data_IF_438887250044
#
_entry.id   IF_438887250044
#
_cell.length_a   1.000
_cell.length_b   1.000
_cell.length_c   1.000
_cell.angle_alpha   90.00
_cell.angle_beta   90.00
_cell.angle_gamma   90.00
#
_symmetry.space_group_name_H-M   'P 1'
#
loop_
_entity.id
_entity.type
_entity.pdbx_description
1 polymer ?
#
# COMPACT_ATOMS: atom_id res chain seq x y z
N UNK A 1 13.57 2.23 16.40
CA UNK A 1 12.84 2.61 15.16
C UNK A 1 12.56 3.97 15.06
N UNK A 2 12.84 4.71 16.23
CA UNK A 2 12.58 6.32 16.08
C UNK A 2 14.17 6.76 15.64
N UNK A 3 15.30 5.60 16.43
CA UNK A 3 16.35 6.31 15.70
C UNK A 3 17.10 6.14 14.49
N UNK A 4 16.70 5.20 13.88
CA UNK A 4 16.72 4.91 12.17
C UNK A 4 15.84 6.19 11.20
N UNK A 5 14.48 6.09 11.51
CA UNK A 5 14.10 7.77 10.73
C UNK A 5 14.81 9.03 11.24
N UNK A 6 14.93 8.88 11.87
CA UNK A 6 16.21 10.33 12.32
C UNK A 6 17.60 10.44 11.96
N UNK A 7 18.36 9.21 11.66
CA UNK A 7 19.28 9.22 10.86
C UNK A 7 18.90 8.79 8.99
N UNK A 8 17.84 8.47 8.70
CA UNK A 8 17.46 8.64 7.51
C UNK A 8 17.33 10.37 6.86
N UNK A 9 16.70 10.74 8.27
CA UNK A 9 16.68 12.22 7.74
C UNK A 9 17.97 12.49 7.76
N UNK A 10 18.76 12.39 8.52
CA UNK A 10 20.10 13.10 8.43
C UNK A 10 21.16 12.74 7.11
N UNK A 11 20.34 11.06 6.39
CA UNK A 11 21.31 10.62 4.94
C UNK A 11 20.70 11.63 4.39
N UNK A 12 19.45 11.92 4.43
CA UNK A 12 18.84 12.89 3.54
C UNK A 12 19.90 14.01 3.02
N UNK A 13 20.64 14.94 3.60
CA UNK A 13 21.83 16.06 3.64
C UNK A 13 22.91 15.25 3.39
N UNK A 14 23.15 14.36 3.24
CA UNK A 14 24.58 13.00 3.18
C UNK A 14 24.99 13.64 1.96
N UNK A 15 26.25 13.06 1.00
CA UNK A 15 27.00 12.66 0.03
C UNK A 15 26.90 10.99 -0.27
N UNK A 16 26.31 10.93 -2.04
CA UNK A 16 26.02 9.47 -1.86
C UNK A 16 26.85 8.30 -0.94
N UNK A 17 28.41 8.24 -1.30
CA UNK A 17 29.17 7.48 -0.52
C UNK A 17 28.96 7.28 1.44
N UNK A 18 28.45 8.65 1.97
CA UNK A 18 28.12 8.19 3.12
C UNK A 18 26.69 7.89 3.38
N UNK A 19 25.80 7.91 2.48
CA UNK A 19 24.47 7.38 2.63
C UNK A 19 24.01 5.78 2.50
N UNK A 20 24.92 5.54 1.52
CA UNK A 20 25.21 4.30 1.10
C UNK A 20 25.73 3.32 2.60
N UNK A 21 27.08 3.46 2.94
CA UNK A 21 27.08 3.22 4.43
C UNK A 21 26.54 3.10 5.84
N UNK A 22 26.01 4.46 5.76
CA UNK A 22 24.69 4.38 6.56
C UNK A 22 23.55 3.33 6.23
N UNK A 23 22.88 3.30 5.29
CA UNK A 23 22.41 2.17 4.97
C UNK A 23 22.96 0.67 5.76
N UNK A 24 23.95 0.36 4.72
CA UNK A 24 24.57 -1.16 5.18
C UNK A 24 24.69 -1.24 6.83
N UNK A 25 24.77 -0.49 7.53
CA UNK A 25 24.88 -0.69 8.90
C UNK A 25 23.48 -1.41 9.78
N UNK A 26 22.76 -0.92 9.03
CA UNK A 26 20.97 -0.88 9.42
C UNK A 26 20.48 -2.02 8.28
N UNK A 27 21.27 -2.92 8.15
CA UNK A 27 21.13 -4.43 7.38
C UNK A 27 20.54 -4.14 6.16
N UNK A 28 20.87 -2.89 5.25
CA UNK A 28 20.30 -2.77 3.18
C UNK A 28 21.66 -3.84 2.51
N UNK A 29 20.86 -4.58 1.94
CA UNK A 29 21.71 -5.37 1.08
C UNK A 29 22.44 -4.41 0.01
N UNK A 30 23.01 -3.44 -0.62
CA UNK A 30 23.74 -2.89 -1.14
C UNK A 30 25.26 -3.16 -1.85
N UNK A 31 24.44 -3.21 -3.27
CA UNK A 31 25.92 -3.82 -4.40
C UNK A 31 26.71 -2.70 -4.58
N UNK A 32 27.42 -2.94 -5.69
CA UNK A 32 28.70 -2.33 -6.21
C UNK A 32 28.49 -1.21 -6.96
N UNK A 33 29.16 0.38 -6.53
CA UNK A 33 29.05 0.82 -7.56
C UNK A 33 27.38 1.76 -7.60
N UNK A 34 26.47 1.27 -6.57
CA UNK A 34 25.41 2.17 -6.23
C UNK A 34 25.79 3.55 -5.92
N UNK A 35 24.12 4.38 -6.62
CA UNK A 35 24.34 5.45 -6.16
C UNK A 35 22.89 6.08 -5.64
N UNK A 36 23.07 6.51 -4.33
CA UNK A 36 22.67 7.41 -3.65
C UNK A 36 22.30 8.69 -4.08
N UNK A 37 21.68 10.07 -4.63
CA UNK A 37 21.80 11.19 -4.48
C UNK A 37 21.18 11.81 -3.53
N UNK A 38 21.62 13.22 -2.84
CA UNK A 38 21.27 14.28 -2.04
C UNK A 38 19.83 13.98 -2.20
N UNK A 39 19.27 14.29 -0.94
CA UNK A 39 17.40 14.59 -0.80
C UNK A 39 16.79 12.94 -0.76
N UNK A 40 17.50 12.20 -1.27
CA UNK A 40 16.89 10.92 -1.89
C UNK A 40 16.37 10.24 0.14
N UNK A 41 14.89 10.31 0.27
CA UNK A 41 15.22 9.62 1.51
C UNK A 41 14.04 8.29 1.36
N UNK A 42 14.76 7.22 2.51
CA UNK A 42 14.45 5.26 1.62
C UNK A 42 14.04 4.75 2.90
N UNK A 43 12.52 5.18 3.07
CA UNK A 43 11.78 4.52 4.51
C UNK A 43 11.33 3.54 4.22
N UNK A 44 12.10 1.76 4.09
CA UNK A 44 11.51 0.61 4.06
C UNK A 44 12.81 -0.54 5.35
N UNK A 45 11.49 -1.12 5.62
CA UNK A 45 12.03 -1.88 6.70
C UNK A 45 12.73 -2.95 6.19
N UNK A 46 13.18 -3.42 4.92
CA UNK A 46 14.24 -4.27 3.84
C UNK A 46 14.62 -3.60 2.90
N UNK A 47 15.53 -3.49 2.44
CA UNK A 47 16.43 -2.78 1.62
C UNK A 47 17.51 -3.16 0.56
N UNK A 48 17.04 -3.60 -0.70
CA UNK A 48 17.76 -4.55 -1.72
C UNK A 48 18.58 -3.88 -2.76
N UNK A 49 19.52 -3.15 -2.86
CA UNK A 49 20.50 -2.63 -3.74
C UNK A 49 21.01 -3.45 -5.18
N UNK A 50 21.02 -3.85 -5.88
CA UNK A 50 21.99 -4.69 -7.21
C UNK A 50 22.82 -3.30 -7.23
N UNK A 51 23.72 -3.99 -7.87
CA UNK A 51 25.35 -3.62 -8.82
C UNK A 51 24.17 -2.60 -9.54
N UNK A 52 25.20 -1.38 -9.60
CA UNK A 52 25.06 -0.40 -10.64
C UNK A 52 23.60 0.39 -10.46
N UNK A 53 22.82 0.23 -9.47
CA UNK A 53 21.47 0.90 -9.34
C UNK A 53 21.42 2.26 -9.22
N UNK A 54 21.21 3.55 -9.37
CA UNK A 54 20.78 4.62 -9.07
C UNK A 54 19.48 5.39 -8.77
N UNK A 55 19.47 6.00 -7.51
CA UNK A 55 18.68 6.58 -7.23
C UNK A 55 19.05 8.35 -7.08
N UNK A 56 17.97 9.12 -7.90
CA UNK A 56 18.49 10.15 -8.48
C UNK A 56 17.64 11.06 -7.27
N UNK A 57 18.02 12.18 -7.02
CA UNK A 57 17.67 13.82 -6.30
C UNK A 57 16.34 13.88 -6.07
N UNK A 58 15.82 14.20 -4.63
CA UNK A 58 14.58 14.39 -4.36
C UNK A 58 13.36 13.00 -3.91
N UNK A 59 13.65 11.70 -4.78
CA UNK A 59 12.96 10.70 -4.27
C UNK A 59 12.44 10.39 -3.21
N UNK A 60 11.54 10.07 -2.72
CA UNK A 60 10.78 9.52 -1.25
C UNK A 60 10.50 8.22 -1.69
N UNK A 61 11.01 7.26 -0.66
CA UNK A 61 10.85 6.14 -0.88
C UNK A 61 9.89 5.56 0.91
N UNK A 62 8.54 4.84 0.42
CA UNK A 62 8.17 5.03 1.96
C UNK A 62 7.16 3.48 1.81
N UNK A 63 7.87 2.18 1.95
CA UNK A 63 7.13 1.40 1.69
C UNK A 63 7.78 -0.03 2.77
N UNK A 64 7.36 -1.31 2.17
CA UNK A 64 7.59 -2.65 3.13
C UNK A 64 8.95 -2.99 3.07
N UNK A 65 9.23 -3.67 1.99
CA UNK A 65 10.03 -4.09 1.27
C UNK A 65 10.31 -3.04 0.01
N UNK A 66 11.85 -3.14 -0.08
CA UNK A 66 12.31 -2.42 -1.59
C UNK A 66 12.96 -2.67 -2.22
N UNK A 67 13.19 -3.52 -3.38
CA UNK A 67 14.02 -3.92 -4.42
C UNK A 67 14.58 -3.22 -5.28
N UNK A 68 15.41 -3.08 -5.89
CA UNK A 68 15.96 -2.51 -7.18
C UNK A 68 16.91 -3.22 -7.49
N UNK A 69 16.91 -3.58 -8.70
CA UNK A 69 17.60 -4.88 -9.63
C UNK A 69 19.02 -4.00 -10.05
N UNK A 70 19.94 -4.65 -10.28
CA UNK A 70 21.57 -4.32 -11.32
C UNK A 70 20.98 -3.27 -12.17
N UNK A 71 21.89 -2.46 -12.87
CA UNK A 71 21.78 -1.68 -14.14
C UNK A 71 20.75 -1.09 -13.51
N UNK A 72 19.71 -0.84 -12.82
CA UNK A 72 18.05 -0.18 -12.63
C UNK A 72 18.13 0.98 -12.11
N UNK A 73 17.24 2.08 -12.45
CA UNK A 73 17.63 3.92 -12.28
C UNK A 73 16.43 3.89 -11.64
N UNK A 74 15.63 4.78 -10.52
CA UNK A 74 15.03 5.74 -10.36
C UNK A 74 14.78 7.26 -10.41
N UNK A 75 14.41 7.94 -11.09
CA UNK A 75 14.25 9.21 -11.24
C UNK A 75 14.04 10.11 -10.59
N UNK A 76 14.43 11.48 -10.56
CA UNK A 76 14.41 12.76 -9.92
C UNK A 76 12.93 13.29 -9.44
N UNK A 77 12.34 13.22 -8.27
CA UNK A 77 11.30 13.89 -7.48
C UNK A 77 9.95 12.81 -7.88
N UNK A 78 10.55 11.43 -7.65
CA UNK A 78 9.56 10.23 -7.91
C UNK A 78 9.20 9.76 -6.31
N UNK A 79 7.77 10.04 -6.04
CA UNK A 79 7.14 9.27 -4.67
C UNK A 79 6.71 8.07 -4.89
N UNK A 80 7.33 7.48 -3.87
CA UNK A 80 6.67 5.75 -3.92
C UNK A 80 6.39 5.47 -2.55
N UNK A 81 4.71 5.30 -1.71
CA UNK A 81 4.57 4.91 -0.56
C UNK A 81 3.37 4.15 -0.99
N UNK A 82 3.18 3.14 0.37
CA UNK A 82 2.59 2.18 0.36
C UNK A 82 2.81 1.25 1.71
N UNK A 83 2.35 0.51 2.20
CA UNK A 83 2.67 -0.74 3.43
C UNK A 83 3.30 -1.93 2.81
N UNK A 84 3.10 -2.22 1.06
CA UNK A 84 3.62 -3.15 0.88
C UNK A 84 4.84 -3.10 -0.34
N UNK A 85 5.56 -4.23 -1.11
CA UNK A 85 6.19 -4.07 -1.78
C UNK A 85 6.58 -2.63 -2.81
N UNK A 86 7.79 -2.61 -2.90
CA UNK A 86 8.18 -1.83 -4.39
C UNK A 86 9.54 -3.47 -5.00
N UNK A 87 8.76 -3.67 -6.09
CA UNK A 87 9.96 -4.64 -6.65
C UNK A 87 10.45 -4.19 -8.01
N UNK A 88 11.92 -3.83 -8.51
CA UNK A 88 12.38 -3.85 -9.31
C UNK A 88 12.83 -4.48 -10.19
N UNK A 89 13.12 -5.33 -10.90
CA UNK A 89 13.94 -5.76 -11.60
C UNK A 89 15.41 -5.62 -12.21
N UNK A 90 16.09 -6.30 -12.83
CA UNK A 90 17.04 -5.88 -13.52
C UNK A 90 17.08 -5.06 -14.92
N UNK A 91 18.19 -3.90 -14.87
CA UNK A 91 17.76 -3.09 -16.08
C UNK A 91 16.75 -2.31 -16.35
N UNK A 92 15.73 -1.81 -14.83
CA UNK A 92 14.56 -1.04 -14.82
C UNK A 92 14.48 -0.05 -14.52
N UNK A 93 13.92 0.83 -15.14
CA UNK A 93 13.74 2.62 -15.15
C UNK A 93 12.64 3.09 -14.52
N UNK A 94 12.70 3.46 -13.84
CA UNK A 94 11.28 4.41 -13.08
C UNK A 94 11.78 5.87 -13.95
N UNK A 95 10.84 6.99 -14.77
CA UNK A 95 11.17 7.91 -14.75
C UNK A 95 10.96 8.89 -13.51
N UNK A 96 11.25 10.19 -13.82
CA UNK A 96 11.24 11.16 -13.20
C UNK A 96 9.84 11.85 -12.60
N UNK A 97 9.50 11.95 -11.29
CA UNK A 97 8.46 12.64 -11.48
C UNK A 97 7.06 11.43 -11.54
N UNK A 98 7.27 10.22 -11.11
CA UNK A 98 6.42 9.62 -10.88
C UNK A 98 5.80 9.07 -9.09
N UNK A 99 4.37 8.51 -9.33
CA UNK A 99 3.95 8.41 -7.94
C UNK A 99 3.49 7.21 -8.18
N UNK A 100 4.11 5.77 -7.30
CA UNK A 100 4.20 4.86 -7.14
C UNK A 100 3.66 4.60 -5.82
N UNK A 101 1.81 3.97 -5.90
CA UNK A 101 1.33 3.74 -4.54
C UNK A 101 1.45 2.70 -4.48
N UNK A 102 1.83 1.75 -3.11
CA UNK A 102 2.56 0.43 -3.50
C UNK A 102 1.26 0.03 -1.84
N UNK A 103 0.49 0.46 -2.11
CA UNK A 103 -0.71 0.26 -0.56
C UNK A 103 -0.42 -1.66 -0.82
N UNK A 104 -0.85 -2.29 -1.99
CA UNK A 104 -0.29 -3.60 -2.32
C UNK A 104 0.74 -3.43 -3.31
N UNK A 105 1.63 -4.73 -3.38
CA UNK A 105 2.39 -4.88 -4.29
C UNK A 105 2.78 -4.26 -5.58
N UNK A 106 3.88 -3.46 -5.99
CA UNK A 106 4.15 -3.09 -6.86
C UNK A 106 5.46 -3.91 -8.01
N UNK A 107 5.10 -4.64 -8.97
CA UNK A 107 6.35 -5.56 -9.49
C UNK A 107 6.55 -5.08 -11.25
N UNK A 108 7.69 -4.72 -11.36
CA UNK A 108 8.65 -4.56 -12.56
C UNK A 108 9.52 -5.83 -12.72
N UNK A 109 9.43 -6.42 -13.94
CA UNK A 109 10.10 -7.86 -14.54
C UNK A 109 11.25 -6.90 -15.19
N UNK A 110 12.16 -7.90 -15.77
CA UNK A 110 13.59 -7.33 -16.76
C UNK A 110 13.41 -6.61 -17.42
N UNK A 111 14.17 -5.24 -17.49
CA UNK A 111 14.28 -4.46 -18.62
C UNK A 111 12.61 -3.46 -18.48
N UNK A 112 12.15 -3.79 -17.69
CA UNK A 112 11.33 -2.48 -17.58
C UNK A 112 11.46 -0.79 -17.96
N UNK A 113 10.10 -0.24 -18.09
CA UNK A 113 10.53 1.30 -17.54
C UNK A 113 8.92 1.70 -17.63
N UNK A 114 9.35 2.44 -16.80
CA UNK A 114 8.20 3.83 -16.28
C UNK A 114 8.40 4.63 -16.59
N UNK A 115 7.75 5.56 -17.91
CA UNK A 115 8.14 6.63 -18.65
C UNK A 115 7.88 8.18 -17.41
N UNK A 116 8.30 9.02 -17.75
CA UNK A 116 8.25 10.82 -16.66
C UNK A 116 6.63 11.16 -16.65
N UNK A 117 6.40 11.02 -15.22
CA UNK A 117 5.11 11.88 -14.93
C UNK A 117 3.97 10.62 -14.95
N UNK A 118 4.17 9.10 -14.63
CA UNK A 118 3.17 8.33 -14.66
C UNK A 118 2.61 8.03 -13.20
N UNK A 119 1.66 7.85 -13.15
CA UNK A 119 0.95 7.24 -12.02
C UNK A 119 0.52 5.67 -11.70
N UNK A 120 1.39 5.45 -11.08
CA UNK A 120 0.82 3.45 -10.41
C UNK A 120 -0.30 3.18 -9.48
N UNK A 121 -1.77 3.31 -9.44
CA UNK A 121 -2.40 2.96 -7.97
C UNK A 121 -2.87 1.37 -7.96
N UNK A 122 -2.44 0.98 -6.58
CA UNK A 122 -2.40 -0.31 -6.39
C UNK A 122 -3.79 -0.35 -5.52
N UNK A 123 -4.13 0.71 -5.04
CA UNK A 123 -5.73 1.05 -4.24
C UNK A 123 -6.37 2.08 -5.25
N UNK A 124 -7.93 1.83 -4.69
CA UNK A 124 -9.02 2.78 -5.25
C UNK A 124 -10.05 2.90 -4.03
N UNK A 125 -10.05 3.39 -3.19
CA UNK A 125 -10.65 3.72 -2.32
C UNK A 125 -10.74 4.52 -1.79
N UNK A 126 -11.93 6.13 -0.95
CA UNK A 126 -11.86 6.68 -0.15
C UNK A 126 -13.45 7.31 -0.30
N UNK A 127 -14.42 7.20 -0.71
CA UNK A 127 -15.46 6.91 0.12
C UNK A 127 -16.14 5.65 0.57
N UNK A 128 -17.10 5.87 1.77
CA UNK A 128 -17.75 4.86 2.16
C UNK A 128 -18.24 3.38 1.56
N UNK A 129 -17.14 2.60 1.96
CA UNK A 129 -17.70 1.30 0.90
C UNK A 129 -19.52 0.44 1.13
N UNK A 130 -19.57 0.93 2.43
CA UNK A 130 -21.29 0.73 3.26
C UNK A 130 -22.17 1.63 2.42
N UNK A 131 -21.94 2.29 2.13
CA UNK A 131 -23.30 3.17 1.50
C UNK A 131 -22.99 3.03 -0.16
N UNK A 132 -22.56 2.02 -0.81
CA UNK A 132 -22.36 1.97 -2.31
C UNK A 132 -21.11 1.86 -3.13
N UNK A 133 -20.22 2.82 -2.16
CA UNK A 133 -18.78 2.92 -3.38
C UNK A 133 -18.60 1.73 -3.28
N UNK A 134 -17.37 1.83 -4.26
CA UNK A 134 -16.21 0.87 -4.74
C UNK A 134 -14.73 1.34 -4.23
N UNK A 135 -14.52 0.03 -3.62
CA UNK A 135 -13.37 0.04 -3.00
C UNK A 135 -12.65 -1.11 -4.17
N UNK A 136 -11.28 -1.14 -4.59
CA UNK A 136 -10.90 -1.88 -5.37
C UNK A 136 -9.65 -1.88 -5.07
N UNK A 137 -8.79 -3.13 -4.74
CA UNK A 137 -7.38 -3.57 -4.51
C UNK A 137 -6.88 -4.03 -5.47
N UNK A 138 -5.32 -3.93 -5.87
CA UNK A 138 -4.74 -5.12 -6.42
C UNK A 138 -2.96 -4.67 -7.04
N UNK A 139 -2.05 -5.56 -6.67
CA UNK A 139 -1.28 -5.50 -7.10
C UNK A 139 -0.87 -4.90 -8.38
N UNK A 140 0.03 -4.80 -8.65
CA UNK A 140 0.45 -3.77 -10.24
C UNK A 140 1.35 -4.97 -10.69
N UNK A 141 1.79 -5.51 -12.05
CA UNK A 141 2.46 -6.32 -12.56
C UNK A 141 3.10 -5.99 -13.62
N UNK A 142 4.27 -5.99 -14.30
CA UNK A 142 4.86 -5.34 -15.46
C UNK A 142 5.73 -6.53 -15.74
N UNK A 143 5.43 -7.11 -16.72
CA UNK A 143 6.44 -8.57 -16.80
C UNK A 143 7.80 -7.61 -17.46
N UNK A 144 8.62 -9.11 -18.06
CA UNK A 144 9.66 -8.50 -18.92
C UNK A 144 9.62 -7.50 -19.92
N UNK A 145 10.45 -6.33 -20.10
CA UNK A 145 10.51 -6.05 -21.65
C UNK A 145 9.30 -5.28 -21.53
N UNK A 146 8.94 -4.29 -20.57
CA UNK A 146 7.26 -3.68 -21.10
C UNK A 146 7.39 -2.31 -20.76
N UNK A 147 7.65 -1.62 -21.52
CA UNK A 147 7.46 -0.03 -21.51
C UNK A 147 6.02 0.83 -21.58
N UNK A 148 5.78 1.13 -20.04
CA UNK A 148 5.12 2.21 -20.11
C UNK A 148 5.68 3.43 -20.50
N UNK A 149 5.04 4.47 -21.30
CA UNK A 149 5.01 5.74 -21.94
C UNK A 149 4.76 6.96 -21.12
N UNK A 150 5.54 8.56 -21.33
CA UNK A 150 4.57 9.39 -19.97
C UNK A 150 3.89 9.62 -19.94
N UNK A 151 3.64 10.10 -18.84
CA UNK A 151 2.02 10.73 -18.19
C UNK A 151 0.70 9.40 -18.42
N UNK A 152 1.41 7.98 -17.87
CA UNK A 152 0.21 6.73 -17.83
C UNK A 152 -0.41 6.99 -16.73
N UNK A 153 -1.18 6.34 -16.60
CA UNK A 153 -2.51 5.51 -15.10
C UNK A 153 -2.26 4.47 -15.45
N UNK A 154 -2.30 3.37 -14.31
CA UNK A 154 -2.66 2.73 -14.31
C UNK A 154 -3.58 1.99 -12.93
N UNK A 155 -4.39 1.96 -13.10
CA UNK A 155 -5.39 1.09 -12.10
C UNK A 155 -5.03 0.08 -11.10
N UNK A 156 -5.98 -0.36 -10.16
CA UNK A 156 -5.73 -1.23 -9.77
C UNK A 156 -5.83 -2.63 -9.78
N UNK A 157 -4.67 -3.30 -9.61
CA UNK A 157 -4.44 -4.96 -10.16
C UNK A 157 -4.12 -5.78 -11.54
N UNK A 158 -3.34 -3.94 -12.09
CA UNK A 158 -3.09 -4.20 -13.73
C UNK A 158 -1.98 -5.38 -13.95
N UNK A 159 -1.90 -5.73 -14.63
CA UNK A 159 -0.89 -6.78 -14.88
C UNK A 159 -0.73 -6.64 -16.35
N UNK A 160 0.60 -6.33 -17.07
CA UNK A 160 1.33 -5.90 -18.17
C UNK A 160 2.15 -7.17 -18.87
N UNK A 161 1.51 -7.86 -19.39
CA UNK A 161 2.23 -8.93 -20.44
C UNK A 161 3.68 -8.50 -20.99
N UNK A 162 4.51 -9.40 -21.21
CA UNK A 162 5.80 -9.31 -21.80
C UNK A 162 6.08 -8.60 -23.17
N UNK A 163 6.65 -7.69 -23.11
CA UNK A 163 7.14 -7.23 -24.39
C UNK A 163 5.82 -5.79 -24.87
N UNK A 164 4.87 -5.65 -24.20
CA UNK A 164 3.71 -4.84 -24.15
C UNK A 164 4.32 -3.10 -23.95
N UNK A 165 3.75 -2.41 -24.51
CA UNK A 165 4.00 -0.80 -24.74
C UNK A 165 2.67 -0.02 -23.93
N UNK A 166 2.48 1.10 -23.64
CA UNK A 166 1.82 1.87 -23.34
C UNK A 166 2.17 3.16 -23.99
N UNK A 167 1.17 3.70 -24.95
CA UNK A 167 1.47 5.34 -25.88
C UNK A 167 1.45 6.43 -24.60
N UNK A 168 2.10 7.04 -25.12
CA UNK A 168 2.22 8.44 -23.62
C UNK A 168 0.71 8.69 -23.37
N UNK A 169 -0.02 9.05 -21.81
CA UNK A 169 -1.21 9.64 -22.12
C UNK A 169 -2.47 8.29 -21.51
N UNK A 170 -1.60 7.13 -21.83
CA UNK A 170 -2.73 5.73 -21.38
C UNK A 170 -2.96 5.91 -20.04
N UNK A 171 -4.31 5.83 -19.77
CA UNK A 171 -5.51 5.27 -19.26
C UNK A 171 -5.61 4.08 -18.96
N UNK A 172 -4.85 2.73 -18.39
CA UNK A 172 -4.78 1.47 -18.46
C UNK A 172 -5.72 0.75 -17.12
N UNK A 173 -6.65 0.41 -17.09
CA UNK A 173 -7.70 -0.48 -15.75
C UNK A 173 -7.92 -1.45 -16.19
N UNK A 174 -7.24 -2.33 -17.27
CA UNK A 174 -7.76 -3.82 -17.92
C UNK A 174 -6.44 -4.06 -17.55
N UNK A 175 -5.85 -5.50 -17.39
CA UNK A 175 -4.82 -6.14 -17.56
C UNK A 175 -4.73 -6.26 -19.26
N UNK A 176 -2.90 -6.33 -19.70
CA UNK A 176 -3.44 -6.70 -21.41
C UNK A 176 -2.61 -7.89 -21.57
N UNK A 177 -2.69 -8.62 -22.65
CA UNK A 177 -1.68 -9.94 -22.49
C UNK A 177 -0.31 -9.36 -23.17
N UNK A 178 0.23 -10.10 -23.37
CA UNK A 178 2.19 -10.12 -24.16
C UNK A 178 1.89 -9.21 -25.07
N UNK A 179 2.95 -8.85 -25.85
CA UNK A 179 3.26 -8.33 -26.99
C UNK A 179 1.81 -7.23 -27.84
N UNK A 180 1.79 -6.57 -26.66
CA UNK A 180 0.29 -5.28 -27.52
C UNK A 180 1.06 -3.90 -26.57
N UNK A 181 0.69 -2.88 -28.07
CA UNK A 181 0.98 -1.51 -27.82
C UNK A 181 -0.52 -1.16 -27.77
N UNK A 182 -0.53 -0.23 -26.70
CA UNK A 182 -2.35 0.37 -26.15
C UNK A 182 -2.00 2.04 -26.04
N UNK A 183 -2.93 2.40 -26.64
CA UNK A 183 -2.96 3.92 -26.19
C UNK A 183 -4.88 4.26 -26.24
N UNK A 184 -5.00 5.44 -25.72
CA UNK A 184 -5.98 5.86 -25.05
C UNK A 184 -6.22 6.09 -23.74
N UNK A 185 -7.06 7.30 -23.64
CA UNK A 185 -7.50 7.65 -22.15
C UNK A 185 -9.21 7.59 -22.07
N UNK A 186 -9.78 6.49 -20.91
CA UNK A 186 -9.11 5.57 -20.86
C UNK A 186 -9.18 4.58 -22.38
N UNK A 187 -8.54 3.17 -22.21
CA UNK A 187 -8.60 2.72 -23.46
C UNK A 187 -9.32 1.74 -23.87
N UNK A 188 -10.63 2.03 -23.03
CA UNK A 188 -12.23 1.76 -23.82
C UNK A 188 -13.07 2.67 -22.29
N UNK A 189 -13.90 3.61 -23.04
CA UNK A 189 -14.48 4.42 -22.12
C UNK A 189 -15.75 3.24 -20.98
N UNK A 190 -15.43 3.16 -19.98
CA UNK A 190 -16.30 2.55 -18.72
C UNK A 190 -17.15 3.62 -17.90
N UNK A 191 -18.18 3.85 -18.67
CA UNK A 191 -19.68 4.77 -18.02
C UNK A 191 -19.92 3.59 -16.68
N UNK A 192 -19.37 3.69 -15.77
CA UNK A 192 -20.28 2.98 -14.48
C UNK A 192 -21.06 3.79 -14.04
N UNK A 193 -21.82 3.41 -13.76
CA UNK A 193 -23.14 4.14 -13.00
C UNK A 193 -22.45 3.47 -11.56
N UNK A 194 -22.57 4.69 -10.66
CA UNK A 194 -22.11 4.87 -9.32
C UNK A 194 -23.66 4.25 -8.51
N UNK A 195 -23.06 2.91 -8.86
CA UNK A 195 -24.56 2.22 -8.22
C UNK A 195 -24.13 1.96 -6.55
N UNK A 196 -25.45 2.84 -5.77
CA UNK A 196 -26.00 2.59 -4.47
C UNK A 196 -25.90 1.02 -4.65
N UNK A 197 -24.78 0.46 -4.43
CA UNK A 197 -24.92 -1.50 -4.39
C UNK A 197 -25.27 -0.97 -2.86
N UNK A 198 -26.68 -1.35 -2.36
CA UNK A 198 -27.34 -1.90 -0.74
C UNK A 198 -25.92 -3.24 -0.76
N UNK A 199 -25.21 -3.38 -0.35
CA UNK A 199 -24.87 -4.55 0.86
C UNK A 199 -25.55 -5.55 1.39
N UNK A 200 -25.78 -6.62 0.99
CA UNK A 200 -26.19 -7.42 2.09
C UNK A 200 -25.82 -7.73 3.40
N UNK A 201 -26.56 -8.17 4.20
CA UNK A 201 -25.60 -8.66 5.72
C UNK A 201 -24.64 -9.48 5.36
N UNK A 202 -24.99 -10.42 4.62
CA UNK A 202 -23.30 -11.40 3.96
C UNK A 202 -22.34 -10.24 3.49
N UNK A 203 -22.93 -9.43 2.96
CA UNK A 203 -21.48 -8.88 2.31
C UNK A 203 -20.84 -7.83 3.25
N UNK A 204 -21.55 -7.55 4.32
CA UNK A 204 -21.27 -6.78 5.33
C UNK A 204 -20.53 -7.50 6.02
N UNK A 205 -20.73 -8.72 6.16
CA UNK A 205 -19.88 -9.65 7.34
C UNK A 205 -18.63 -10.12 6.19
N UNK A 206 -18.47 -10.28 5.12
CA UNK A 206 -17.77 -10.60 4.39
C UNK A 206 -16.27 -9.18 4.29
N UNK A 207 -16.99 -8.40 4.11
CA UNK A 207 -16.11 -7.47 4.02
C UNK A 207 -15.66 -6.42 4.91
N UNK A 208 -16.43 -6.96 6.49
CA UNK A 208 -15.72 -6.91 7.95
C UNK A 208 -14.38 -7.90 8.19
N UNK A 209 -14.87 -9.51 7.10
CA UNK A 209 -13.90 -10.46 8.28
C UNK A 209 -12.05 -10.26 7.09
N UNK A 210 -12.74 -9.56 5.98
CA UNK A 210 -11.46 -9.37 4.54
C UNK A 210 -10.59 -8.01 5.57
N UNK A 211 -11.60 -7.16 6.18
CA UNK A 211 -11.05 -5.96 6.78
C UNK A 211 -10.00 -5.96 7.92
N UNK A 212 -10.54 -7.24 8.89
CA UNK A 212 -9.91 -8.02 10.07
C UNK A 212 -8.64 -8.49 9.25
N UNK A 213 -8.61 -9.66 8.53
CA UNK A 213 -7.63 -10.32 7.91
C UNK A 213 -6.34 -8.87 7.39
N UNK A 214 -7.10 -7.56 6.61
CA UNK A 214 -5.94 -6.74 6.26
C UNK A 214 -5.76 -6.06 7.17
N UNK A 215 -6.18 -5.74 8.22
CA UNK A 215 -5.57 -5.31 9.67
C UNK A 215 -4.91 -5.79 9.99
N UNK A 216 -5.03 -7.04 10.29
CA UNK A 216 -3.40 -8.29 11.05
C UNK A 216 -2.65 -7.98 10.21
N UNK A 217 -2.62 -7.85 8.87
CA UNK A 217 -0.78 -7.80 8.22
C UNK A 217 -0.58 -6.09 8.22
N UNK A 218 -1.70 -5.06 8.62
CA UNK A 218 -1.22 -3.97 9.14
C UNK A 218 -0.34 -3.96 10.16
N UNK A 219 -0.55 -4.42 11.20
CA UNK A 219 -0.54 -4.41 12.65
C UNK A 219 0.36 -5.65 12.81
N UNK A 220 1.28 -6.45 11.74
CA UNK A 220 2.05 -7.07 11.94
C UNK A 220 3.18 -6.39 11.36
N UNK A 221 3.55 -5.21 10.02
CA UNK A 221 4.11 -5.25 9.78
C UNK A 221 4.28 -4.05 10.38
N UNK A 222 3.48 -3.85 12.01
CA UNK A 222 3.61 -2.82 12.80
C UNK A 222 4.75 -3.46 13.54
N UNK A 223 4.95 -4.62 13.83
CA UNK A 223 5.48 -4.98 14.97
C UNK A 223 4.60 -5.01 16.04
N UNK A 224 3.39 -4.98 16.22
CA UNK A 224 2.56 -4.94 17.15
C UNK A 224 2.42 -6.72 18.49
N UNK A 225 2.87 -7.63 16.98
CA UNK A 225 2.55 -9.30 17.60
C UNK A 225 1.49 -9.46 17.61
N UNK A 226 0.84 -10.12 16.93
CA UNK A 226 -0.15 -11.28 16.36
C UNK A 226 -0.22 -12.83 17.25
N UNK A 227 -0.99 -12.36 18.06
CA UNK A 227 -0.78 -13.83 19.09
C UNK A 227 -2.03 -14.85 18.61
N UNK A 228 -2.93 -15.07 18.22
CA UNK A 228 -3.76 -15.50 17.68
C UNK A 228 -4.84 -15.21 16.61
N UNK A 229 -5.44 -15.49 15.52
CA UNK A 229 -5.79 -15.14 13.97
C UNK A 229 -6.70 -16.33 14.22
N UNK A 230 -8.26 -16.12 14.57
CA UNK A 230 -9.17 -17.22 14.29
C UNK A 230 -10.21 -16.47 13.18
N UNK A 231 -11.32 -17.47 12.70
CA UNK A 231 -12.01 -16.90 11.56
C UNK A 231 -12.77 -15.98 12.46
N UNK A 232 -13.02 -14.44 11.98
CA UNK A 232 -13.36 -13.51 12.62
C UNK A 232 -13.30 -12.94 13.86
N UNK A 233 -11.85 -13.47 14.41
CA UNK A 233 -11.36 -12.74 15.66
C UNK A 233 -10.05 -12.58 15.65
N UNK A 234 -8.89 -11.60 15.86
CA UNK A 234 -7.76 -11.00 16.66
C UNK A 234 -7.16 -10.53 17.42
N UNK A 235 -6.24 -11.48 17.97
CA UNK A 235 -5.78 -11.08 19.44
C UNK A 235 -4.34 -10.45 18.72
N UNK A 236 -4.09 -9.04 19.14
CA UNK A 236 -2.81 -8.52 19.43
C UNK A 236 -2.31 -7.90 20.59
N UNK A 237 -0.80 -7.67 20.98
CA UNK A 237 -0.13 -7.23 22.15
C UNK A 237 0.42 -5.91 21.61
N UNK A 238 -0.19 -5.45 22.06
CA UNK A 238 0.24 -3.52 21.95
C UNK A 238 0.90 -2.77 23.10
N UNK A 239 2.15 -2.80 22.93
CA UNK A 239 2.83 -1.88 24.60
C UNK A 239 2.28 -3.38 25.72
N UNK A 240 2.54 -4.41 25.62
CA UNK A 240 2.26 -5.55 26.99
C UNK A 240 0.78 -5.55 27.28
N UNK A 241 -0.38 -5.14 26.60
CA UNK A 241 -1.93 -4.89 26.53
C UNK A 241 -2.11 -5.74 25.32
N UNK A 242 -2.95 -6.71 25.68
CA UNK A 242 -3.80 -7.70 25.09
C UNK A 242 -4.99 -7.27 24.58
N UNK A 243 -5.30 -6.95 23.35
CA UNK A 243 -6.96 -6.61 22.70
C UNK A 243 -7.33 -7.43 21.79
N UNK A 244 -8.30 -8.03 22.11
CA UNK A 244 -8.90 -8.93 21.24
C UNK A 244 -10.04 -8.18 20.38
N UNK A 245 -9.78 -8.54 19.08
CA UNK A 245 -11.25 -8.02 18.35
C UNK A 245 -11.61 -8.41 17.35
N UNK A 246 -13.13 -8.85 17.38
CA UNK A 246 -14.38 -10.00 17.30
C UNK A 246 -15.00 -9.96 16.16
N UNK A 247 -15.79 -10.30 15.37
CA UNK A 247 -16.70 -10.21 14.72
C UNK A 247 -17.70 -10.45 15.62
N UNK A 248 -19.32 -9.94 15.96
CA UNK A 248 -20.53 -10.11 16.05
C UNK A 248 -21.43 -10.39 15.32
N UNK A 249 -22.54 -11.25 15.99
CA UNK A 249 -23.77 -11.16 15.46
C UNK A 249 -24.52 -10.45 16.09
N UNK A 250 -24.76 -9.13 15.47
CA UNK A 250 -26.07 -8.07 16.35
C UNK A 250 -26.78 -7.36 15.36
N UNK A 251 -27.91 -7.85 14.65
CA UNK A 251 -28.35 -7.05 13.31
C UNK A 251 -27.27 -6.37 12.25
N UNK A 252 -26.47 -5.22 12.25
CA UNK A 252 -25.47 -5.43 11.59
C UNK A 252 -24.11 -5.78 12.08
N UNK A 253 -23.37 -6.61 11.97
CA UNK A 253 -21.94 -6.66 11.66
C UNK A 253 -21.38 -6.02 12.82
N UNK A 254 -21.02 -6.67 14.62
CA UNK A 254 -20.41 -5.92 15.39
C UNK A 254 -18.72 -6.10 15.46
N UNK A 255 -18.27 -5.12 15.38
CA UNK A 255 -16.85 -5.11 15.28
C UNK A 255 -16.60 -4.81 17.39
N UNK A 256 -16.34 -5.83 18.12
CA UNK A 256 -15.92 -5.74 19.45
C UNK A 256 -14.20 -5.91 20.05
N UNK A 257 -13.83 -4.45 20.15
CA UNK A 257 -12.48 -4.15 20.77
C UNK A 257 -12.61 -4.37 22.52
N UNK A 258 -11.97 -5.34 22.97
CA UNK A 258 -11.44 -5.30 24.44
C UNK A 258 -10.61 -6.01 24.89
N UNK A 259 -10.18 -5.37 26.14
CA UNK A 259 -8.94 -5.65 26.78
C UNK A 259 -8.52 -7.32 27.22
N UNK A 260 -9.81 -7.83 27.28
CA UNK A 260 -9.76 -9.64 28.23
C UNK A 260 -10.86 -10.06 28.37
N UNK A 261 -12.10 -9.07 28.96
CA UNK A 261 -12.67 -9.35 29.36
C UNK A 261 -14.34 -9.25 29.09
N UNK A 262 -15.14 -10.50 28.79
CA UNK A 262 -16.22 -10.34 28.49
C UNK A 262 -17.52 -9.11 28.65
N UNK A 263 -17.78 -8.08 27.91
CA UNK A 263 -18.56 -6.57 28.34
C UNK A 263 -17.70 -5.67 28.69
N UNK A 264 -16.62 -5.50 27.89
CA UNK A 264 -15.72 -4.18 28.67
C UNK A 264 -15.01 -4.15 26.58
N UNK A 265 -15.97 -3.18 26.45
CA UNK A 265 -15.19 -3.32 25.34
C UNK A 265 -15.41 -2.22 24.07
N UNK A 266 -15.15 -1.39 22.96
CA UNK A 266 -15.57 -0.32 22.65
C UNK A 266 -16.33 -1.49 21.03
N UNK A 267 -17.65 -1.34 20.80
CA UNK A 267 -18.48 -1.75 19.19
C UNK A 267 -18.03 -1.16 18.58
N UNK A 268 -18.08 -1.10 17.08
CA UNK A 268 -18.41 -0.76 16.17
C UNK A 268 -19.02 -1.25 15.49
N UNK A 269 -20.50 -0.77 15.15
CA UNK A 269 -21.45 -1.46 14.01
C UNK A 269 -20.85 -0.85 12.33
N UNK A 270 -20.39 -1.96 12.20
CA UNK A 270 -19.98 -1.94 10.97
C UNK A 270 -20.98 -0.87 9.50
N UNK A 271 -22.09 -1.87 9.53
CA UNK A 271 -22.99 -1.67 8.60
C UNK A 271 -23.87 0.08 8.47
N UNK A 272 -23.99 0.55 9.90
CA UNK A 272 -24.09 1.86 9.81
C UNK A 272 -23.46 2.50 10.54
N UNK A 273 -22.19 2.58 10.75
CA UNK A 273 -20.99 3.07 10.99
C UNK A 273 -21.24 4.20 12.04
N UNK A 274 -21.38 3.34 13.18
CA UNK A 274 -21.87 3.77 14.47
C UNK A 274 -21.26 3.30 15.98
N UNK A 275 -20.23 3.96 16.49
CA UNK A 275 -19.31 3.10 17.68
C UNK A 275 -19.97 4.04 19.20
N UNK A 276 -20.30 3.24 20.22
CA UNK A 276 -19.69 3.59 21.67
C UNK A 276 -18.77 4.49 22.12
N UNK A 277 -19.02 5.19 22.91
CA UNK A 277 -18.35 6.09 24.04
C UNK A 277 -17.50 5.04 24.80
N UNK A 278 -15.87 4.82 24.27
CA UNK A 278 -14.81 4.54 24.87
C UNK A 278 -13.48 4.91 23.99
N UNK A 279 -12.23 5.51 24.47
CA UNK A 279 -11.51 6.13 23.56
C UNK A 279 -10.23 4.86 24.04
N UNK A 280 -9.94 4.12 23.24
CA UNK A 280 -9.09 3.22 23.04
C UNK A 280 -7.49 3.37 22.35
N UNK A 281 -6.79 3.54 22.25
CA UNK A 281 -5.71 3.69 21.12
C UNK A 281 -5.21 2.75 20.07
N UNK A 282 -6.29 1.44 19.96
CA UNK A 282 -6.69 0.54 19.19
C UNK A 282 -8.12 0.65 18.17
N UNK A 283 -8.84 1.63 18.96
CA UNK A 283 -9.98 1.96 18.09
C UNK A 283 -9.39 2.96 17.27
N UNK A 284 -8.28 3.65 17.92
CA UNK A 284 -8.42 5.10 16.73
C UNK A 284 -7.05 4.52 15.65
N UNK A 285 -6.72 3.48 15.80
CA UNK A 285 -5.61 3.30 14.62
C UNK A 285 -6.86 2.13 13.97
N UNK A 286 -7.31 1.29 14.26
CA UNK A 286 -8.85 1.00 13.62
C UNK A 286 -8.98 1.76 12.59
N UNK A 287 -10.01 2.76 13.21
CA UNK A 287 -10.86 3.72 12.51
C UNK A 287 -9.86 4.02 11.79
N UNK A 288 -8.81 4.51 11.91
CA UNK A 288 -7.81 5.46 10.95
C UNK A 288 -7.48 4.20 9.55
N UNK A 289 -6.75 3.10 9.87
CA UNK A 289 -7.19 2.30 8.84
C UNK A 289 -8.35 1.94 8.59
N UNK A 290 -9.08 2.28 8.79
CA UNK A 290 -10.99 1.75 7.88
C UNK A 290 -10.59 3.30 7.12
N UNK A 291 -10.69 4.37 7.91
CA UNK A 291 -10.87 5.56 7.01
C UNK A 291 -9.52 5.69 5.93
N UNK A 292 -8.70 5.17 6.14
CA UNK A 292 -7.67 5.53 5.19
C UNK A 292 -7.22 4.32 4.04
N UNK A 293 -7.92 3.16 4.35
CA UNK A 293 -8.58 1.85 3.64
C UNK A 293 -9.26 1.78 2.57
N UNK A 294 -10.74 1.85 3.65
CA UNK A 294 -11.57 2.00 3.07
C UNK A 294 -13.02 3.21 2.98
N UNK A 295 -12.21 4.10 3.56
CA UNK A 295 -13.49 5.47 3.36
C UNK A 295 -14.11 5.48 4.61
N UNK A 296 -14.06 4.93 5.29
CA UNK A 296 -14.94 4.61 6.15
C UNK A 296 -14.78 5.74 7.53
N UNK A 297 -16.04 6.31 7.97
CA UNK A 297 -16.03 7.49 9.04
C UNK A 297 -17.17 6.80 9.68
N UNK A 298 -16.68 5.98 10.95
CA UNK A 298 -17.67 5.72 12.44
C UNK A 298 -18.07 7.23 13.19
N UNK A 299 -19.65 6.79 13.57
CA UNK A 299 -20.23 8.19 14.02
C UNK A 299 -19.92 7.68 15.28
N UNK A 300 -19.80 8.56 16.42
CA UNK A 300 -20.11 8.08 17.96
C UNK A 300 -21.64 8.50 18.11
N UNK A 301 -22.07 7.36 18.76
CA UNK A 301 -23.58 7.44 19.39
C UNK A 301 -24.13 6.06 20.42
N UNK A 302 -24.95 6.13 21.00
CA UNK A 302 -25.39 5.03 21.50
C UNK A 302 -25.84 3.88 20.35
N UNK A 303 -25.17 2.26 20.88
CA UNK A 303 -25.96 1.01 20.53
C UNK A 303 -27.40 0.99 20.95
N UNK A 304 -28.45 1.32 20.16
CA UNK A 304 -29.71 1.04 20.92
C UNK A 304 -30.18 -0.39 21.04
#
# INVERSE_FOLDING_TARGET
MMFRKTLQFVAFFLPAPFNIWIHRIYGARIGRRVSLHPGVLLLASQVHLGDDAIIKAGTMINVRNFKLGEKSKIGYFTLVKGSEDLIVGNAGIIGPRCMIDCTRTVTLGYYCGIGPGSYLYTHGSGMPVTEGYRATFGPISLEEKVWISMRCVLGPGVAVGKGSCLMPGTVLLESIPKKRLVSGNPVKLRVVSLCTIKYSEDNIRNLASKTLAEFSQYVIGRNWGVENLEEGSLVINRKKHLFKITIENGGDVEILLSPGVKGDGVYLNFGDLKTCELTNSIKMDFENFLRFNYGLIFIHGDFK
#
